data_IF_956992625473
#
_entry.id   IF_956992625473
#
_cell.length_a   1.000
_cell.length_b   1.000
_cell.length_c   1.000
_cell.angle_alpha   90.00
_cell.angle_beta   90.00
_cell.angle_gamma   90.00
#
_symmetry.space_group_name_H-M   'P 1'
#
loop_
_entity.id
_entity.type
_entity.pdbx_description
1 polymer ?
#
# COMPACT_ATOMS: atom_id res chain seq x y z
N UNK A 1 32.39 -35.69 -7.83
CA UNK A 1 30.88 -35.79 -7.34
C UNK A 1 29.70 -35.46 -7.69
N UNK A 2 29.05 -36.14 -8.80
CA UNK A 2 28.21 -35.93 -9.57
C UNK A 2 26.98 -36.22 -8.85
N UNK A 3 26.24 -35.06 -8.58
CA UNK A 3 25.08 -34.93 -8.49
C UNK A 3 23.82 -35.59 -8.79
N UNK A 4 23.80 -37.17 -9.22
CA UNK A 4 23.28 -37.81 -9.54
C UNK A 4 21.78 -37.86 -8.95
N UNK A 5 20.67 -36.85 -9.31
CA UNK A 5 19.04 -37.17 -8.68
C UNK A 5 18.96 -38.53 -8.81
N UNK A 6 18.98 -38.51 -7.44
CA UNK A 6 17.72 -40.47 -7.19
C UNK A 6 16.73 -40.30 -7.76
N UNK A 7 16.74 -41.84 -8.76
CA UNK A 7 15.70 -41.66 -9.50
C UNK A 7 14.43 -42.46 -8.10
N UNK A 8 13.41 -42.02 -8.35
CA UNK A 8 12.32 -42.20 -7.37
C UNK A 8 11.81 -43.93 -7.18
N UNK A 9 11.98 -44.35 -6.19
CA UNK A 9 11.33 -45.79 -6.15
C UNK A 9 9.84 -45.93 -6.14
N UNK A 10 10.10 -46.40 -7.79
CA UNK A 10 8.86 -46.93 -8.18
C UNK A 10 7.61 -48.11 -7.50
N UNK A 11 7.03 -47.63 -6.49
CA UNK A 11 6.72 -48.88 -5.36
C UNK A 11 4.93 -48.34 -5.98
N UNK A 12 4.11 -48.55 -6.63
CA UNK A 12 2.83 -49.09 -6.75
C UNK A 12 1.71 -47.81 -6.27
N UNK A 13 1.99 -47.04 -5.81
CA UNK A 13 1.08 -46.11 -5.24
C UNK A 13 0.00 -45.30 -6.54
N UNK A 14 -0.98 -45.41 -6.68
CA UNK A 14 -1.78 -44.61 -7.49
C UNK A 14 -1.25 -43.58 -7.93
N UNK A 15 -0.81 -43.50 -8.52
CA UNK A 15 -0.65 -41.85 -9.22
C UNK A 15 -1.58 -40.53 -8.60
N UNK A 16 -1.08 -39.32 -8.28
CA UNK A 16 -1.66 -38.51 -7.68
C UNK A 16 -2.79 -38.57 -8.76
N UNK A 17 -4.27 -37.89 -8.53
CA UNK A 17 -5.19 -38.13 -8.96
C UNK A 17 -5.11 -37.06 -10.47
N UNK A 18 -4.73 -36.11 -9.83
CA UNK A 18 -3.64 -34.69 -11.50
C UNK A 18 -2.77 -35.45 -11.97
N UNK A 19 -2.51 -35.55 -13.03
CA UNK A 19 -1.24 -36.00 -13.93
C UNK A 19 -0.47 -34.53 -13.56
N UNK A 20 1.05 -34.94 -14.12
CA UNK A 20 2.12 -34.28 -13.16
C UNK A 20 2.42 -32.56 -13.48
N UNK A 21 1.82 -32.16 -15.09
CA UNK A 21 1.43 -31.30 -15.66
C UNK A 21 0.83 -30.17 -14.97
N UNK A 22 -0.38 -30.44 -15.13
CA UNK A 22 -1.52 -29.71 -14.03
C UNK A 22 -0.97 -29.41 -13.07
N UNK A 23 -0.83 -30.54 -12.17
CA UNK A 23 -0.12 -30.15 -10.14
C UNK A 23 0.73 -29.87 -10.30
N UNK A 24 2.11 -29.22 -11.06
CA UNK A 24 2.98 -28.46 -11.01
C UNK A 24 2.29 -27.50 -11.86
N UNK A 25 1.26 -26.84 -12.50
CA UNK A 25 1.16 -25.79 -12.70
C UNK A 25 -0.03 -25.31 -11.50
N UNK A 26 -0.74 -25.91 -10.90
CA UNK A 26 -1.45 -25.63 -10.02
C UNK A 26 -0.64 -25.21 -8.53
N UNK A 27 0.76 -26.53 -8.77
CA UNK A 27 1.01 -25.80 -7.00
C UNK A 27 2.17 -24.80 -7.29
N UNK A 28 2.46 -24.38 -8.23
CA UNK A 28 3.24 -23.28 -8.55
C UNK A 28 2.65 -21.83 -8.48
N UNK A 29 1.65 -21.80 -9.03
CA UNK A 29 0.71 -21.01 -8.84
C UNK A 29 -0.03 -20.78 -7.64
N UNK A 30 -0.24 -21.62 -6.78
CA UNK A 30 -0.94 -21.61 -5.91
C UNK A 30 0.50 -20.99 -4.75
N UNK A 31 1.39 -21.60 -4.90
CA UNK A 31 2.81 -20.87 -4.23
C UNK A 31 3.27 -19.64 -4.24
N UNK A 32 3.24 -19.28 -5.43
CA UNK A 32 3.42 -17.52 -5.76
C UNK A 32 1.90 -16.65 -5.71
N UNK A 33 0.79 -16.95 -5.53
CA UNK A 33 -0.28 -16.48 -5.18
C UNK A 33 -0.50 -16.35 -3.64
N UNK A 34 -0.41 -17.51 -2.75
CA UNK A 34 -0.14 -17.40 -1.64
C UNK A 34 1.04 -16.69 -0.75
N UNK A 35 2.48 -16.60 -1.31
CA UNK A 35 3.04 -15.69 -1.07
C UNK A 35 2.49 -14.67 -0.97
N UNK A 36 2.04 -13.68 -1.97
CA UNK A 36 1.75 -12.20 -2.37
C UNK A 36 -0.03 -11.90 -1.43
N UNK A 37 -0.33 -12.86 -1.18
CA UNK A 37 -1.46 -12.68 -0.06
C UNK A 37 -1.09 -12.73 1.18
N UNK A 38 -0.02 -13.39 1.51
CA UNK A 38 0.52 -13.18 2.65
C UNK A 38 1.02 -11.83 2.80
N UNK A 39 1.73 -11.80 2.25
CA UNK A 39 2.43 -9.76 2.26
C UNK A 39 1.61 -9.19 2.27
N UNK A 40 0.67 -9.28 1.62
CA UNK A 40 -0.45 -8.29 1.45
C UNK A 40 -1.60 -7.68 2.93
N UNK A 41 -1.64 -9.38 2.97
CA UNK A 41 -2.89 -9.74 4.66
C UNK A 41 -1.68 -9.37 5.64
N UNK A 42 -0.95 -9.90 6.17
CA UNK A 42 0.28 -9.46 7.56
C UNK A 42 0.48 -8.20 7.34
N UNK A 43 0.61 -7.72 6.06
CA UNK A 43 1.26 -6.28 6.07
C UNK A 43 -0.14 -5.43 6.37
N UNK A 44 -1.08 -5.03 6.49
CA UNK A 44 -2.51 -4.72 6.35
C UNK A 44 -3.17 -4.81 7.75
N UNK A 45 -2.94 -6.02 8.45
CA UNK A 45 -2.72 -5.84 10.05
C UNK A 45 -1.63 -5.98 11.09
N UNK A 46 -0.48 -5.79 10.76
CA UNK A 46 0.89 -5.88 11.11
C UNK A 46 1.37 -4.69 10.67
N UNK A 47 1.38 -3.18 11.51
CA UNK A 47 2.00 -1.94 11.13
C UNK A 47 3.42 -1.87 10.71
N UNK A 48 4.22 -3.30 11.77
CA UNK A 48 5.52 -3.40 11.59
C UNK A 48 6.29 -4.02 9.81
N UNK A 49 5.02 -4.40 9.62
CA UNK A 49 5.34 -4.99 8.28
C UNK A 49 4.94 -3.76 7.23
N UNK A 50 4.42 -3.01 7.47
CA UNK A 50 4.29 -2.10 6.34
C UNK A 50 5.75 -0.94 5.98
N UNK A 51 6.70 -0.92 6.84
CA UNK A 51 7.93 -0.63 6.72
C UNK A 51 9.32 -1.89 6.32
N UNK A 52 8.81 -2.89 6.86
CA UNK A 52 9.54 -4.11 6.53
C UNK A 52 9.11 -5.26 5.41
N UNK A 53 8.61 -4.93 4.47
CA UNK A 53 7.38 -5.49 3.35
C UNK A 53 8.55 -7.05 3.31
N UNK A 54 9.40 -6.88 2.90
CA UNK A 54 10.70 -7.39 2.74
C UNK A 54 10.87 -8.76 3.54
N UNK A 55 10.58 -8.95 4.76
CA UNK A 55 10.19 -9.70 5.80
C UNK A 55 9.44 -10.92 4.98
N UNK A 56 8.71 -10.61 4.79
CA UNK A 56 7.83 -11.89 4.89
C UNK A 56 7.87 -12.47 3.75
N UNK A 57 8.84 -11.44 2.82
CA UNK A 57 9.26 -12.11 1.12
C UNK A 57 10.85 -13.08 1.44
N UNK A 58 11.56 -12.79 2.34
CA UNK A 58 12.74 -13.60 2.73
C UNK A 58 12.02 -14.85 3.63
N UNK A 59 11.45 -14.57 4.60
CA UNK A 59 10.49 -15.78 4.65
C UNK A 59 9.69 -16.84 3.84
N UNK A 60 9.65 -16.23 2.98
CA UNK A 60 8.55 -17.38 1.85
C UNK A 60 9.94 -17.56 0.72
N UNK A 61 11.11 -16.72 0.67
CA UNK A 61 11.82 -17.50 0.09
C UNK A 61 12.83 -18.43 0.90
N UNK A 62 13.00 -18.62 2.08
CA UNK A 62 13.70 -19.52 2.90
C UNK A 62 12.41 -20.44 3.14
N UNK A 63 11.81 -20.50 3.00
CA UNK A 63 10.46 -21.64 3.04
C UNK A 63 10.36 -22.25 1.61
N UNK A 64 10.37 -21.48 0.64
CA UNK A 64 10.58 -22.06 -0.89
C UNK A 64 11.68 -23.25 -0.89
N UNK A 65 12.89 -22.34 -0.57
CA UNK A 65 14.29 -23.42 -0.36
C UNK A 65 14.16 -24.42 0.62
N UNK A 66 13.73 -24.30 1.31
CA UNK A 66 13.96 -25.48 2.45
C UNK A 66 12.42 -26.77 2.03
N UNK A 67 11.81 -26.32 1.10
CA UNK A 67 10.50 -26.92 0.42
C UNK A 67 11.34 -28.06 -0.66
N UNK A 68 11.79 -27.39 -1.20
CA UNK A 68 12.37 -28.06 -2.58
C UNK A 68 13.67 -28.62 -1.80
N UNK A 69 14.61 -28.36 -0.81
CA UNK A 69 15.48 -29.26 0.26
C UNK A 69 14.68 -31.18 1.10
N UNK A 70 13.49 -30.70 1.15
CA UNK A 70 12.66 -31.62 1.69
C UNK A 70 12.12 -32.56 0.95
N UNK A 71 12.08 -32.16 -0.29
CA UNK A 71 11.80 -33.40 -1.96
C UNK A 71 12.71 -34.71 -1.39
N UNK A 72 11.86 -36.15 -1.61
CA UNK A 72 12.87 -36.76 -1.37
C UNK A 72 13.48 -37.33 0.43
N UNK A 73 13.60 -36.46 1.41
CA UNK A 73 13.69 -36.91 2.41
C UNK A 73 12.59 -37.17 3.73
N UNK A 74 11.43 -37.56 3.13
CA UNK A 74 9.92 -37.25 3.76
C UNK A 74 9.04 -37.47 2.75
N UNK A 75 8.49 -38.89 2.80
CA UNK A 75 7.42 -39.47 1.72
C UNK A 75 5.58 -38.65 2.55
N UNK A 76 5.90 -38.15 4.00
CA UNK A 76 4.91 -37.59 4.23
C UNK A 76 4.15 -36.07 3.48
N UNK A 77 2.84 -36.04 3.24
CA UNK A 77 2.15 -34.78 2.79
C UNK A 77 2.50 -33.37 3.56
N UNK A 78 2.48 -32.42 3.12
CA UNK A 78 2.82 -31.37 3.48
C UNK A 78 1.77 -30.96 4.41
N UNK A 79 0.80 -31.51 5.22
CA UNK A 79 -0.10 -31.16 6.06
C UNK A 79 -0.16 -30.10 7.09
N UNK A 80 0.84 -29.67 7.58
CA UNK A 80 1.39 -29.05 8.68
C UNK A 80 1.17 -27.43 7.67
N UNK A 81 1.29 -27.31 6.63
CA UNK A 81 1.31 -26.34 5.93
C UNK A 81 -0.05 -25.25 6.33
N UNK A 82 -1.30 -25.99 6.14
CA UNK A 82 -2.30 -25.42 6.18
C UNK A 82 -2.71 -24.97 7.51
N UNK A 83 -2.05 -26.15 8.77
CA UNK A 83 -2.34 -25.79 9.70
C UNK A 83 -1.60 -24.54 10.68
N UNK A 84 -0.43 -24.22 10.07
CA UNK A 84 0.43 -22.89 10.06
C UNK A 84 -0.31 -21.74 9.73
N UNK A 85 -0.71 -21.98 8.68
CA UNK A 85 -1.70 -21.03 7.80
C UNK A 85 -2.85 -20.63 9.25
N UNK A 86 -4.08 -21.56 9.41
CA UNK A 86 -4.82 -21.56 10.50
C UNK A 86 -4.58 -20.43 11.60
N UNK A 87 -2.89 -21.16 12.39
CA UNK A 87 -2.02 -20.50 13.11
C UNK A 87 -2.06 -19.12 13.19
N UNK A 88 -1.63 -19.06 12.12
CA UNK A 88 -0.85 -17.29 11.70
C UNK A 88 -2.25 -16.67 11.78
N UNK A 89 -3.10 -16.85 10.95
CA UNK A 89 -4.39 -15.71 10.53
C UNK A 89 -5.10 -16.01 11.95
N UNK A 90 -4.79 -16.77 12.90
CA UNK A 90 -5.50 -16.53 13.96
C UNK A 90 -4.38 -15.70 15.17
N UNK A 91 -3.20 -16.00 15.23
CA UNK A 91 -2.22 -15.02 15.72
C UNK A 91 -2.32 -13.20 15.49
N UNK A 92 -2.42 -13.57 13.80
CA UNK A 92 -2.43 -11.96 13.47
C UNK A 92 -3.58 -10.97 13.50
N UNK A 93 -5.24 -11.89 13.62
CA UNK A 93 -6.49 -11.48 14.31
C UNK A 93 -6.60 -11.43 15.63
N UNK A 94 -5.66 -11.77 16.33
CA UNK A 94 -5.82 -11.49 17.52
C UNK A 94 -5.07 -10.47 18.35
N UNK A 95 -3.91 -10.36 18.05
CA UNK A 95 -2.75 -9.61 17.72
C UNK A 95 -2.48 -8.83 16.87
N UNK A 96 -3.72 -8.18 16.63
CA UNK A 96 -3.29 -6.83 16.15
C UNK A 96 -2.02 -5.62 16.11
N UNK A 97 -1.43 -5.20 15.03
CA UNK A 97 -0.42 -4.39 15.50
C UNK A 97 -0.69 -3.13 14.98
N UNK A 98 -1.34 -2.17 15.74
CA UNK A 98 -1.67 -0.96 14.96
C UNK A 98 -1.22 0.53 15.43
N UNK A 99 -0.60 1.54 15.33
CA UNK A 99 -0.73 2.63 15.56
C UNK A 99 -1.51 3.53 16.39
N UNK A 100 -0.65 3.84 17.70
CA UNK A 100 -1.63 4.32 18.75
C UNK A 100 -1.38 5.76 18.64
N UNK A 101 -2.95 6.52 18.71
CA UNK A 101 -2.62 8.03 18.42
C UNK A 101 -2.94 8.56 19.44
N UNK A 102 -2.61 8.30 20.65
CA UNK A 102 -2.44 8.88 21.95
C UNK A 102 -1.26 9.48 22.65
N UNK A 103 -0.29 9.68 22.07
CA UNK A 103 0.85 10.49 22.39
C UNK A 103 1.02 11.36 21.41
N UNK A 104 1.01 12.61 21.76
CA UNK A 104 1.55 14.33 20.92
C UNK A 104 2.74 13.99 20.64
N UNK A 105 3.70 12.85 20.32
CA UNK A 105 4.82 12.57 20.49
C UNK A 105 5.31 12.33 18.72
N UNK A 106 6.44 13.14 18.02
CA UNK A 106 6.62 13.01 16.99
C UNK A 106 7.36 11.60 16.38
N UNK A 107 6.63 11.51 15.01
CA UNK A 107 6.42 10.39 14.24
C UNK A 107 7.95 9.89 14.23
N UNK A 108 8.54 9.73 14.77
CA UNK A 108 10.36 9.19 15.01
C UNK A 108 10.16 7.77 14.35
N UNK A 109 11.05 7.36 14.12
CA UNK A 109 11.19 5.39 13.13
C UNK A 109 10.89 4.83 14.52
N UNK A 110 10.94 5.04 16.09
CA UNK A 110 11.63 4.79 16.57
C UNK A 110 10.04 4.25 18.02
N UNK A 111 9.24 5.13 17.93
CA UNK A 111 8.39 5.50 19.02
C UNK A 111 7.04 5.75 18.27
N UNK A 112 6.63 4.82 17.02
CA UNK A 112 5.31 4.79 17.32
C UNK A 112 5.10 4.01 18.17
N UNK A 113 4.27 4.38 19.58
CA UNK A 113 3.46 3.92 20.33
C UNK A 113 2.36 2.86 19.51
N UNK A 114 2.76 1.80 19.36
CA UNK A 114 1.98 0.54 18.73
C UNK A 114 0.98 -0.43 19.84
N UNK A 115 -0.16 -0.50 19.31
CA UNK A 115 -1.09 -1.61 20.10
C UNK A 115 -0.20 -2.67 19.69
N UNK A 116 -0.01 -3.82 20.64
CA UNK A 116 -0.21 -5.34 20.75
C UNK A 116 1.47 -5.45 20.61
N UNK A 117 1.64 -6.53 20.34
CA UNK A 117 2.89 -7.19 20.78
C UNK A 117 4.12 -6.63 19.86
N UNK A 118 5.65 -6.43 20.91
CA UNK A 118 6.81 -5.72 20.33
C UNK A 118 7.48 -6.31 19.00
N UNK A 119 7.71 -5.89 18.09
CA UNK A 119 8.20 -5.78 16.70
C UNK A 119 9.01 -7.59 17.43
N UNK A 120 10.55 -6.76 18.05
CA UNK A 120 11.60 -8.52 18.53
C UNK A 120 10.94 -9.65 18.32
N UNK A 121 9.35 -9.74 18.70
CA UNK A 121 8.63 -10.59 19.38
C UNK A 121 7.41 -11.22 18.18
N UNK A 122 7.13 -10.13 17.56
CA UNK A 122 5.65 -10.42 16.11
C UNK A 122 6.54 -10.62 15.19
N UNK A 123 7.21 -10.27 14.70
CA UNK A 123 8.45 -10.05 13.70
C UNK A 123 8.91 -12.05 13.72
N UNK A 124 9.81 -12.11 14.41
CA UNK A 124 10.26 -13.68 14.56
C UNK A 124 8.98 -14.48 13.96
N UNK A 125 8.20 -14.35 14.89
CA UNK A 125 6.95 -15.42 14.57
C UNK A 125 6.41 -15.60 13.36
N UNK A 126 6.13 -14.49 12.48
CA UNK A 126 5.47 -14.21 11.19
C UNK A 126 6.59 -14.55 10.35
N UNK A 127 7.78 -14.82 10.42
CA UNK A 127 9.15 -15.27 9.62
C UNK A 127 8.94 -16.52 9.34
N UNK A 128 8.75 -16.92 10.93
CA UNK A 128 9.14 -18.29 10.75
C UNK A 128 7.26 -19.28 10.37
N UNK A 129 6.59 -18.20 10.41
CA UNK A 129 5.33 -18.85 10.02
C UNK A 129 5.03 -19.11 8.24
N UNK A 130 5.38 -17.80 8.00
CA UNK A 130 5.40 -17.86 6.23
C UNK A 130 6.33 -18.45 5.99
N UNK A 131 7.58 -18.76 6.72
CA UNK A 131 8.63 -20.07 5.89
C UNK A 131 7.59 -21.43 6.04
N UNK A 132 7.49 -21.43 7.04
CA UNK A 132 6.66 -23.07 7.46
C UNK A 132 5.11 -22.80 6.14
N UNK A 133 4.69 -22.05 6.18
CA UNK A 133 3.44 -22.15 5.17
C UNK A 133 3.94 -22.27 3.80
N UNK A 134 4.85 -21.44 3.67
CA UNK A 134 5.30 -21.47 1.92
C UNK A 134 6.25 -22.96 1.62
N UNK A 135 7.24 -23.20 3.12
CA UNK A 135 7.68 -24.62 2.33
C UNK A 135 6.93 -25.78 2.06
N UNK A 136 5.71 -25.73 2.26
CA UNK A 136 4.57 -27.15 1.49
C UNK A 136 4.17 -26.65 0.38
N UNK A 137 3.78 -25.84 -0.15
CA UNK A 137 3.26 -25.79 -1.59
C UNK A 137 4.81 -25.81 -2.28
N UNK A 138 6.09 -25.27 -1.89
CA UNK A 138 7.00 -25.27 -2.12
C UNK A 138 7.59 -26.73 -2.49
N UNK A 139 7.28 -27.82 -1.42
CA UNK A 139 7.62 -29.20 -1.47
C UNK A 139 6.48 -30.17 -2.16
N UNK A 140 5.34 -29.26 -2.81
CA UNK A 140 4.49 -30.05 -3.62
C UNK A 140 5.09 -29.61 -5.21
N UNK A 141 5.26 -28.59 -5.01
CA UNK A 141 6.48 -28.37 -6.89
C UNK A 141 7.46 -28.74 -7.10
N UNK A 142 8.59 -28.84 -6.15
CA UNK A 142 9.48 -29.87 -5.97
C UNK A 142 9.26 -31.11 -6.18
N UNK A 143 8.07 -32.22 -5.48
CA UNK A 143 7.87 -33.53 -6.23
C UNK A 143 7.20 -33.91 -7.59
N UNK A 144 7.03 -32.47 -8.08
CA UNK A 144 7.14 -32.66 -9.51
C UNK A 144 8.20 -32.65 -10.29
N UNK A 145 9.14 -31.80 -10.15
CA UNK A 145 10.51 -32.08 -10.83
C UNK A 145 10.81 -33.18 -11.22
N UNK A 146 11.20 -33.69 -10.28
CA UNK A 146 11.59 -35.26 -11.25
C UNK A 146 11.08 -36.41 -11.78
N UNK A 147 9.64 -35.88 -11.99
CA UNK A 147 9.00 -36.91 -12.81
C UNK A 147 8.78 -36.12 -13.88
N UNK A 148 9.84 -34.93 -14.80
CA UNK A 148 9.15 -34.36 -16.06
C UNK A 148 10.53 -34.06 -16.36
N UNK A 149 10.99 -33.53 -18.22
CA UNK A 149 12.33 -33.23 -18.23
C UNK A 149 12.69 -31.79 -17.61
N UNK A 150 13.96 -31.51 -17.43
CA UNK A 150 14.25 -30.38 -16.71
C UNK A 150 13.55 -28.69 -17.29
N UNK A 151 13.82 -28.74 -18.67
CA UNK A 151 13.03 -27.95 -19.36
C UNK A 151 11.54 -27.61 -19.49
N UNK A 152 10.78 -28.90 -19.10
CA UNK A 152 9.65 -29.19 -19.49
C UNK A 152 9.14 -28.33 -18.16
N UNK A 153 9.73 -29.06 -17.15
CA UNK A 153 9.20 -28.54 -15.56
C UNK A 153 9.57 -27.41 -15.39
N UNK A 154 10.68 -26.75 -15.74
CA UNK A 154 10.94 -25.70 -15.95
C UNK A 154 9.62 -24.22 -16.63
N UNK A 155 9.33 -25.09 -17.67
CA UNK A 155 8.08 -24.18 -18.50
C UNK A 155 6.84 -24.00 -17.49
N UNK A 156 6.36 -25.32 -17.57
CA UNK A 156 5.07 -25.57 -16.88
C UNK A 156 5.22 -24.51 -14.84
N UNK A 157 6.20 -24.74 -14.95
CA UNK A 157 6.63 -24.12 -13.42
C UNK A 157 6.34 -22.38 -13.57
N UNK A 158 6.89 -21.69 -14.47
CA UNK A 158 6.85 -20.38 -14.87
C UNK A 158 5.36 -20.07 -15.38
N UNK A 159 5.02 -20.78 -16.58
CA UNK A 159 3.18 -20.41 -16.43
C UNK A 159 2.75 -20.89 -14.88
N UNK A 160 2.67 -21.62 -13.94
CA UNK A 160 1.89 -21.38 -12.96
C UNK A 160 2.23 -20.50 -12.62
N UNK A 161 3.45 -19.96 -11.89
CA UNK A 161 4.02 -18.56 -11.08
C UNK A 161 3.23 -17.42 -11.42
N UNK A 162 3.50 -17.48 -12.89
CA UNK A 162 2.63 -16.17 -13.69
C UNK A 162 1.47 -16.69 -13.94
N UNK A 163 0.48 -17.63 -13.47
CA UNK A 163 -0.87 -17.79 -13.45
C UNK A 163 -1.43 -17.03 -12.19
N UNK A 164 -0.34 -17.52 -10.77
CA UNK A 164 -0.59 -16.94 -9.21
C UNK A 164 -0.53 -15.65 -9.52
N UNK A 165 0.55 -15.24 -9.98
CA UNK A 165 0.44 -13.72 -9.49
C UNK A 165 -0.38 -13.15 -10.46
N UNK A 166 -0.92 -13.29 -11.36
CA UNK A 166 -2.13 -12.56 -12.48
C UNK A 166 -3.21 -12.79 -11.89
N UNK A 167 -3.63 -14.16 -11.34
CA UNK A 167 -4.63 -14.19 -10.24
C UNK A 167 -4.78 -13.25 -8.66
N UNK A 168 -3.44 -12.98 -8.76
CA UNK A 168 -3.51 -12.25 -7.12
C UNK A 168 -3.90 -10.76 -7.61
N UNK A 169 -3.22 -10.48 -9.25
CA UNK A 169 -3.52 -8.93 -9.35
C UNK A 169 -4.43 -8.88 -9.55
N UNK A 170 -5.33 -9.68 -10.45
CA UNK A 170 -6.86 -9.29 -10.68
C UNK A 170 -7.68 -9.12 -9.44
N UNK A 171 -7.94 -9.98 -8.79
CA UNK A 171 -7.95 -9.90 -7.31
C UNK A 171 -8.12 -8.84 -6.50
N UNK A 172 -6.84 -8.13 -6.64
CA UNK A 172 -6.71 -6.72 -5.70
C UNK A 172 -7.17 -5.74 -6.49
N UNK A 173 -7.12 -5.77 -8.11
CA UNK A 173 -7.67 -4.63 -8.96
C UNK A 173 -8.96 -4.88 -8.62
N UNK A 174 -9.57 -5.48 -8.69
CA UNK A 174 -11.50 -5.81 -8.56
C UNK A 174 -11.64 -5.50 -7.14
N UNK A 175 -10.61 -5.01 -6.17
CA UNK A 175 -10.90 -4.73 -4.94
C UNK A 175 -11.68 -6.25 -4.18
N UNK A 176 -11.03 -7.15 -4.32
CA UNK A 176 -11.80 -8.25 -3.93
C UNK A 176 -11.31 -8.56 -2.08
N UNK A 177 -11.90 -9.01 -1.23
CA UNK A 177 -11.10 -8.68 0.14
C UNK A 177 -10.65 -10.47 0.56
N UNK A 178 -10.18 -10.26 1.47
CA UNK A 178 -9.38 -11.94 1.70
C UNK A 178 -10.19 -12.96 1.85
N UNK A 179 -11.49 -13.11 1.93
CA UNK A 179 -12.30 -13.97 2.01
C UNK A 179 -11.96 -15.07 1.04
N UNK A 180 -12.12 -14.07 -0.29
CA UNK A 180 -11.60 -15.01 -1.88
C UNK A 180 -10.38 -15.08 -2.05
N UNK A 181 -9.08 -14.91 -0.72
CA UNK A 181 -7.70 -15.38 -1.39
C UNK A 181 -7.61 -16.71 -0.49
N UNK A 182 -8.38 -16.38 0.72
CA UNK A 182 -8.98 -17.73 1.62
C UNK A 182 -9.37 -19.01 0.73
N UNK A 183 -10.64 -18.91 0.07
CA UNK A 183 -11.00 -19.54 -0.41
C UNK A 183 -10.29 -20.18 -1.41
N UNK A 184 -9.51 -19.60 -2.00
CA UNK A 184 -8.56 -20.11 -3.22
C UNK A 184 -7.52 -21.03 -2.75
N UNK A 185 -6.88 -20.30 -0.96
CA UNK A 185 -6.04 -21.12 -0.78
C UNK A 185 -6.62 -22.78 -0.25
N UNK A 186 -7.96 -22.29 0.51
CA UNK A 186 -8.41 -23.68 0.72
C UNK A 186 -8.55 -24.86 -0.45
N UNK A 187 -9.34 -24.29 -1.70
CA UNK A 187 -9.41 -25.35 -2.97
C UNK A 187 -7.88 -25.31 -3.41
N UNK A 188 -7.02 -24.88 -3.07
CA UNK A 188 -5.43 -25.41 -3.45
C UNK A 188 -5.15 -26.16 -2.85
N UNK A 189 -5.21 -26.10 -1.30
CA UNK A 189 -4.86 -27.53 -0.37
C UNK A 189 -5.64 -28.41 -0.82
N UNK A 190 -7.04 -28.10 -0.95
CA UNK A 190 -8.41 -29.27 -0.87
C UNK A 190 -7.68 -30.31 -2.18
N UNK A 191 -7.14 -29.69 -2.83
CA UNK A 191 -6.74 -30.49 -4.82
C UNK A 191 -5.01 -31.10 -4.61
N UNK A 192 -4.54 -30.24 -4.07
CA UNK A 192 -3.16 -30.85 -4.18
C UNK A 192 -2.74 -31.49 -2.82
N UNK A 193 -3.23 -31.50 -1.42
CA UNK A 193 -3.18 -32.35 -0.40
C UNK A 193 -4.53 -33.57 0.04
N UNK A 194 -5.02 -34.18 -1.63
CA UNK A 194 -5.44 -35.44 -1.59
C UNK A 194 -5.43 -36.67 -0.20
N UNK A 195 -6.12 -37.11 -0.08
CA UNK A 195 -5.57 -37.91 1.33
C UNK A 195 -5.08 -39.39 0.87
N UNK A 196 -4.42 -39.51 2.00
CA UNK A 196 -4.62 -40.56 3.02
C UNK A 196 -3.88 -40.71 4.29
N UNK A 197 -4.26 -41.29 5.26
CA UNK A 197 -5.99 -41.64 5.26
C UNK A 197 -6.58 -40.06 5.66
N UNK A 198 -8.46 -40.40 5.04
CA UNK A 198 -9.37 -39.26 5.12
C UNK A 198 -9.40 -38.98 7.06
N UNK A 199 -9.63 -39.17 8.09
CA UNK A 199 -9.18 -38.70 9.60
C UNK A 199 -8.53 -37.68 9.55
N UNK A 200 -7.26 -37.85 9.24
CA UNK A 200 -6.05 -36.74 8.82
C UNK A 200 -6.30 -35.86 8.20
N UNK A 201 -6.85 -36.00 6.78
CA UNK A 201 -7.48 -35.18 5.52
C UNK A 201 -7.96 -34.11 6.42
N UNK A 202 -9.05 -34.68 6.81
CA UNK A 202 -10.14 -33.64 7.58
C UNK A 202 -9.84 -32.61 8.83
N UNK A 203 -9.10 -33.44 9.98
CA UNK A 203 -8.53 -32.78 10.73
C UNK A 203 -7.56 -31.76 10.38
N UNK A 204 -6.39 -32.18 9.11
CA UNK A 204 -5.32 -31.22 9.00
C UNK A 204 -5.05 -30.19 7.73
N UNK A 205 -6.48 -30.48 7.28
CA UNK A 205 -6.25 -29.51 5.94
C UNK A 205 -8.10 -28.97 5.72
N UNK A 206 -9.29 -30.15 5.86
CA UNK A 206 -10.39 -29.37 5.86
C UNK A 206 -10.85 -28.24 7.28
N UNK A 207 -10.37 -28.53 8.41
CA UNK A 207 -10.44 -27.99 9.52
C UNK A 207 -9.71 -26.27 9.58
N UNK A 208 -8.59 -26.68 9.21
CA UNK A 208 -7.68 -25.38 9.26
C UNK A 208 -8.22 -24.48 7.92
N UNK A 209 -8.55 -25.32 6.86
CA UNK A 209 -8.83 -24.11 5.72
C UNK A 209 -10.15 -23.41 5.89
N UNK A 210 -11.30 -24.12 6.13
CA UNK A 210 -12.38 -23.32 6.65
C UNK A 210 -12.27 -22.79 7.98
N UNK A 211 -11.21 -23.50 9.11
CA UNK A 211 -11.29 -21.88 10.08
C UNK A 211 -10.70 -20.86 9.25
N UNK A 212 -9.53 -20.57 8.01
CA UNK A 212 -9.09 -19.49 7.60
C UNK A 212 -10.25 -18.79 7.06
N UNK A 213 -10.77 -19.97 5.92
CA UNK A 213 -12.01 -18.55 5.37
C UNK A 213 -12.65 -18.05 6.63
N UNK A 214 -13.30 -18.80 7.16
CA UNK A 214 -14.17 -18.42 8.83
C UNK A 214 -13.90 -17.38 9.22
N UNK A 215 -12.55 -17.15 9.30
CA UNK A 215 -11.89 -15.95 9.92
C UNK A 215 -11.79 -14.82 9.02
N UNK A 216 -11.08 -15.03 7.82
CA UNK A 216 -11.19 -13.93 6.94
C UNK A 216 -12.50 -13.53 6.18
N UNK A 217 -13.63 -14.03 5.98
CA UNK A 217 -14.92 -13.98 6.10
C UNK A 217 -15.29 -12.72 7.28
N UNK A 218 -14.84 -13.25 8.38
CA UNK A 218 -15.13 -12.46 9.71
C UNK A 218 -14.86 -10.70 9.76
N UNK A 219 -13.39 -10.80 9.25
CA UNK A 219 -12.80 -10.05 8.78
C UNK A 219 -13.41 -8.30 7.78
N UNK A 220 -14.02 -9.51 6.60
CA UNK A 220 -14.47 -9.14 5.84
C UNK A 220 -15.54 -8.20 6.07
N UNK A 221 -16.19 -8.81 6.23
CA UNK A 221 -17.92 -8.64 7.31
C UNK A 221 -17.78 -7.45 8.19
N UNK A 222 -16.29 -7.05 8.48
CA UNK A 222 -16.57 -6.43 9.81
C UNK A 222 -16.77 -4.67 9.21
N UNK A 223 -17.56 -3.95 9.87
CA UNK A 223 -18.16 -2.82 9.26
C UNK A 223 -16.53 -1.93 9.60
N UNK A 224 -16.86 -0.98 8.69
CA UNK A 224 -15.93 -0.01 8.21
C UNK A 224 -14.72 -0.31 7.39
N UNK A 225 -14.73 -1.39 7.39
CA UNK A 225 -13.17 -2.15 6.59
C UNK A 225 -13.62 -1.96 4.79
N UNK A 226 -13.03 -1.47 4.21
CA UNK A 226 -13.44 -1.75 2.67
C UNK A 226 -11.49 -2.08 2.03
N UNK A 227 -11.40 -2.84 0.81
CA UNK A 227 -9.88 -2.88 0.43
C UNK A 227 -10.04 -2.54 -0.72
N UNK A 228 -9.21 -1.79 -1.14
CA UNK A 228 -8.46 -1.21 -2.60
C UNK A 228 -7.64 -2.16 -3.42
N UNK A 229 -7.25 -1.88 -4.41
CA UNK A 229 -6.14 -2.44 -5.27
C UNK A 229 -5.16 -2.33 -4.43
N UNK A 230 -4.70 -0.93 -3.80
CA UNK A 230 -3.66 -0.65 -2.84
C UNK A 230 -3.48 -1.26 -1.56
N UNK A 231 -4.63 -1.58 -1.00
CA UNK A 231 -4.60 -1.48 0.94
C UNK A 231 -5.83 -1.90 1.53
N UNK A 232 -5.96 -2.41 2.78
CA UNK A 232 -6.92 -2.24 3.53
C UNK A 232 -7.41 -0.98 4.01
N UNK A 233 -8.07 -0.07 3.61
CA UNK A 233 -9.07 0.88 4.12
C UNK A 233 -9.94 1.05 5.33
N UNK A 234 -9.33 1.38 6.61
CA UNK A 234 -10.74 1.61 7.47
C UNK A 234 -11.18 3.02 8.10
N UNK A 235 -12.41 2.95 8.30
CA UNK A 235 -12.83 4.31 8.71
C UNK A 235 -13.80 4.14 9.67
N UNK A 236 -13.80 5.20 10.08
CA UNK A 236 -14.49 5.51 11.35
C UNK A 236 -15.34 7.33 11.66
N UNK A 237 -16.72 7.56 11.90
CA UNK A 237 -16.86 8.86 12.04
C UNK A 237 -16.67 9.19 13.20
N UNK A 238 -16.44 9.86 13.58
CA UNK A 238 -16.81 11.01 14.95
C UNK A 238 -16.90 12.14 14.99
N UNK A 239 -16.99 12.90 16.36
CA UNK A 239 -16.89 14.35 16.24
C UNK A 239 -15.93 15.06 16.98
N UNK A 240 -15.22 15.41 16.51
CA UNK A 240 -13.77 16.78 16.65
C UNK A 240 -14.49 18.12 16.84
N UNK A 241 -14.34 18.57 17.98
CA UNK A 241 -14.30 20.23 18.41
C UNK A 241 -16.28 20.13 17.49
N UNK A 242 -17.24 19.30 18.13
CA UNK A 242 -18.61 19.66 17.57
C UNK A 242 -18.91 19.55 16.13
N UNK A 243 -17.65 18.91 15.26
CA UNK A 243 -17.78 19.03 13.83
C UNK A 243 -17.77 17.44 14.00
N UNK A 244 -18.59 17.05 12.74
CA UNK A 244 -18.61 15.62 12.11
C UNK A 244 -17.27 15.12 11.24
N UNK A 245 -16.52 14.51 11.57
CA UNK A 245 -15.12 13.70 10.70
C UNK A 245 -15.47 12.40 10.42
N UNK A 246 -14.40 12.08 9.15
CA UNK A 246 -14.73 10.74 9.10
C UNK A 246 -13.34 10.55 9.01
N UNK A 247 -12.45 9.43 10.64
CA UNK A 247 -11.12 9.67 10.26
C UNK A 247 -10.98 8.51 9.30
N UNK A 248 -10.15 8.12 8.64
CA UNK A 248 -9.62 6.95 7.56
C UNK A 248 -7.87 6.61 7.99
N UNK A 249 -7.89 5.40 8.24
CA UNK A 249 -7.01 4.79 8.35
C UNK A 249 -6.57 3.68 7.11
N UNK A 250 -5.22 3.21 6.41
CA UNK A 250 -4.95 2.70 5.82
C UNK A 250 -3.80 1.51 6.09
N UNK A 251 -4.18 0.27 6.23
CA UNK A 251 -3.06 -0.71 6.59
C UNK A 251 -3.32 -0.24 8.23
N UNK A 252 -3.39 0.03 9.12
CA UNK A 252 -3.87 0.02 10.50
C UNK A 252 -2.59 1.42 10.90
N UNK A 253 -2.44 2.70 9.14
CA UNK A 253 -2.07 3.70 9.60
C UNK A 253 -2.72 4.98 9.92
N UNK A 254 -3.12 5.93 10.28
CA UNK A 254 -3.71 7.06 10.79
C UNK A 254 -3.00 7.14 9.05
N UNK A 255 -4.20 8.05 7.82
CA UNK A 255 -4.29 8.64 7.00
C UNK A 255 -4.90 9.61 6.13
N UNK A 256 -5.97 9.80 6.62
CA UNK A 256 -6.46 10.91 6.31
C UNK A 256 -8.03 11.40 6.98
N UNK A 257 -8.49 12.58 6.87
CA UNK A 257 -10.03 12.75 7.34
C UNK A 257 -10.59 13.75 5.98
N UNK A 258 -11.71 13.50 6.38
CA UNK A 258 -12.81 14.36 5.69
C UNK A 258 -13.60 14.80 6.58
N UNK A 259 -13.38 16.51 6.33
CA UNK A 259 -13.57 17.49 7.00
C UNK A 259 -14.34 18.56 6.44
N UNK A 260 -15.29 19.37 6.68
CA UNK A 260 -15.24 20.20 6.33
C UNK A 260 -14.58 20.97 5.76
N UNK A 261 -14.61 21.86 4.96
CA UNK A 261 -13.68 22.70 4.59
C UNK A 261 -13.29 23.93 5.33
N UNK A 262 -14.71 24.52 5.83
CA UNK A 262 -14.38 25.57 6.99
C UNK A 262 -13.88 25.34 8.46
N UNK A 263 -14.29 23.71 9.00
CA UNK A 263 -13.48 23.38 10.11
C UNK A 263 -11.94 23.19 9.91
N UNK A 264 -11.16 22.62 8.48
CA UNK A 264 -9.83 22.34 8.55
C UNK A 264 -8.89 23.52 8.02
N UNK A 265 -9.82 24.74 7.77
CA UNK A 265 -8.97 26.34 7.87
C UNK A 265 -9.20 27.01 8.87
N UNK A 266 -9.98 26.16 10.00
CA UNK A 266 -9.57 27.18 10.94
C UNK A 266 -8.87 26.36 12.23
N UNK A 267 -8.51 24.97 11.73
CA UNK A 267 -7.56 23.98 12.78
C UNK A 267 -6.12 23.88 12.35
N UNK A 268 -6.18 23.58 11.04
CA UNK A 268 -4.78 23.49 10.08
C UNK A 268 -4.73 24.22 9.02
N UNK A 269 -3.66 26.07 9.34
CA UNK A 269 -3.20 26.64 8.51
C UNK A 269 -2.84 26.23 7.40
N UNK A 270 -1.78 25.24 7.18
CA UNK A 270 -1.73 24.78 5.93
C UNK A 270 -2.47 24.82 5.14
N UNK A 271 -3.48 24.17 5.28
CA UNK A 271 -4.52 23.97 3.97
C UNK A 271 -4.88 25.60 3.51
N UNK A 272 -4.92 26.44 4.18
CA UNK A 272 -4.91 28.08 3.70
C UNK A 272 -4.17 28.74 2.24
N UNK A 273 -2.43 28.21 3.50
CA UNK A 273 -1.46 29.08 2.68
C UNK A 273 -1.72 28.59 1.33
N UNK A 274 -1.43 27.58 -0.02
CA UNK A 274 -1.28 27.49 -1.00
C UNK A 274 -2.20 29.13 -2.10
N UNK A 275 -3.53 29.09 -1.33
CA UNK A 275 -4.09 29.96 -1.51
C UNK A 275 -3.80 31.73 -1.25
N UNK A 276 -3.47 31.92 -0.03
CA UNK A 276 -2.83 33.03 0.32
C UNK A 276 -1.46 33.12 -0.37
N UNK A 277 -0.76 32.59 -0.75
CA UNK A 277 0.38 32.75 -1.71
C UNK A 277 0.65 32.88 -3.28
N UNK A 278 -1.11 32.77 -3.58
CA UNK A 278 -1.30 32.93 -5.09
C UNK A 278 -1.66 35.12 -5.26
N UNK A 279 -1.10 35.51 -6.28
CA UNK A 279 -1.09 36.81 -6.32
C UNK A 279 -3.05 37.20 -6.82
N UNK A 280 -3.65 36.28 -7.03
CA UNK A 280 -5.12 36.06 -7.55
C UNK A 280 -6.02 34.88 -7.35
N UNK A 281 -7.30 34.95 -7.13
CA UNK A 281 -7.70 33.86 -6.48
C UNK A 281 -7.86 32.84 -7.57
N UNK A 282 -7.52 31.62 -7.28
CA UNK A 282 -7.53 30.33 -8.46
C UNK A 282 -8.69 30.22 -9.03
N UNK A 283 -8.72 29.96 -10.53
CA UNK A 283 -10.43 29.51 -10.98
C UNK A 283 -9.83 27.87 -11.55
N UNK A 284 -9.10 27.62 -11.95
CA UNK A 284 -8.74 26.27 -12.32
C UNK A 284 -7.46 25.72 -11.57
N UNK A 285 -8.34 24.93 -10.94
CA UNK A 285 -7.12 23.91 -9.88
C UNK A 285 -6.88 22.37 -10.13
N UNK A 286 -6.22 22.11 -10.31
CA UNK A 286 -5.50 20.71 -10.20
C UNK A 286 -5.01 20.21 -8.29
N UNK A 287 -5.62 19.34 -8.48
CA UNK A 287 -5.16 18.38 -7.07
C UNK A 287 -4.66 17.32 -6.63
N UNK A 288 -3.69 16.64 -6.89
CA UNK A 288 -3.09 15.91 -6.77
C UNK A 288 -2.87 15.08 -5.42
N UNK A 289 -3.57 13.61 -4.83
CA UNK A 289 -3.59 13.37 -3.58
C UNK A 289 -5.31 13.75 -2.92
N UNK A 290 -6.16 14.20 -4.26
CA UNK A 290 -7.27 14.69 -3.83
C UNK A 290 -8.12 13.99 -2.32
N UNK A 291 -7.98 12.13 -2.31
CA UNK A 291 -8.11 11.34 -1.64
C UNK A 291 -9.53 11.63 -1.32
N UNK A 292 -9.95 11.94 0.22
CA UNK A 292 -11.24 12.23 0.34
C UNK A 292 -12.16 13.26 0.61
N UNK A 293 -11.41 14.48 0.18
CA UNK A 293 -12.20 15.65 -0.91
C UNK A 293 -12.03 16.68 -0.34
N UNK A 294 -11.13 16.56 1.18
CA UNK A 294 -11.26 17.89 1.97
C UNK A 294 -10.50 19.07 1.01
N UNK A 295 -9.37 19.22 0.61
CA UNK A 295 -8.83 19.72 -0.07
C UNK A 295 -9.37 20.30 -1.72
N UNK A 296 -10.26 19.87 -2.50
CA UNK A 296 -11.05 19.81 -2.95
C UNK A 296 -12.51 21.03 -2.69
N UNK A 297 -13.28 20.46 -1.26
CA UNK A 297 -13.89 21.18 -0.62
C UNK A 297 -12.75 22.59 -0.64
N UNK A 298 -12.01 22.76 0.00
CA UNK A 298 -11.45 24.26 0.05
C UNK A 298 -11.50 24.81 -1.02
N UNK A 299 -10.85 24.65 -2.33
CA UNK A 299 -10.65 24.68 -3.83
C UNK A 299 -11.70 25.53 -3.53
N UNK A 300 -12.81 24.48 -3.99
CA UNK A 300 -14.88 25.34 -4.12
C UNK A 300 -14.84 26.45 -3.59
N UNK A 301 -14.52 26.41 -2.26
CA UNK A 301 -14.88 27.30 -1.13
C UNK A 301 -14.22 28.45 -1.31
N UNK A 302 -12.76 28.25 -1.95
CA UNK A 302 -11.86 29.58 -1.95
C UNK A 302 -12.49 29.77 -3.42
N UNK A 303 -13.40 29.55 -4.00
CA UNK A 303 -14.08 30.13 -5.52
C UNK A 303 -13.35 29.50 -6.70
N UNK A 304 -12.65 28.21 -6.64
CA UNK A 304 -12.32 27.55 -8.16
C UNK A 304 -13.92 27.10 -8.99
N UNK A 305 -13.48 27.41 -10.40
CA UNK A 305 -14.46 27.34 -10.95
C UNK A 305 -14.44 26.33 -11.73
N UNK A 306 -13.28 25.54 -11.89
CA UNK A 306 -13.05 24.02 -12.17
C UNK A 306 -12.35 23.42 -11.54
N UNK A 307 -12.04 22.42 -10.81
CA UNK A 307 -11.04 21.23 -10.21
C UNK A 307 -10.75 20.79 -10.64
N UNK A 308 -9.49 19.62 -11.17
CA UNK A 308 -9.10 18.34 -11.83
C UNK A 308 -8.80 17.28 -10.27
N UNK A 309 -9.61 16.80 -9.49
CA UNK A 309 -8.97 16.19 -8.57
C UNK A 309 -8.54 14.56 -8.99
N UNK A 310 -7.10 14.57 -8.94
CA UNK A 310 -6.33 13.20 -9.38
C UNK A 310 -6.09 12.72 -8.18
N UNK A 311 -6.93 11.43 -8.01
CA UNK A 311 -6.42 10.21 -6.55
C UNK A 311 -6.41 8.70 -7.14
N UNK A 312 -5.22 8.40 -6.61
CA UNK A 312 -4.68 6.93 -7.59
C UNK A 312 -5.82 5.80 -6.45
N UNK A 313 -6.22 5.66 -5.47
CA UNK A 313 -7.21 4.95 -4.72
C UNK A 313 -8.82 5.09 -5.46
N UNK A 314 -9.22 4.12 -6.21
CA UNK A 314 -10.16 4.19 -6.51
C UNK A 314 -11.52 4.22 -4.98
N UNK A 315 -10.92 3.28 -4.20
CA UNK A 315 -11.68 3.63 -2.76
C UNK A 315 -12.10 4.80 -1.67
N UNK A 316 -10.59 5.51 -1.26
CA UNK A 316 -10.64 6.45 -0.41
C UNK A 316 -11.17 7.57 -1.22
N UNK A 317 -11.36 7.87 -2.85
CA UNK A 317 -12.27 8.41 -3.76
C UNK A 317 -13.81 8.27 -3.19
N UNK A 318 -14.22 7.12 -3.73
CA UNK A 318 -15.80 6.73 -3.59
C UNK A 318 -15.64 6.63 -1.67
N UNK A 319 -15.41 6.45 -0.77
CA UNK A 319 -15.63 6.38 0.28
C UNK A 319 -15.76 8.19 0.70
N UNK A 320 -15.01 9.29 0.42
CA UNK A 320 -15.10 10.64 0.29
C UNK A 320 -16.32 11.29 -0.18
N UNK A 321 -17.09 10.61 -1.11
CA UNK A 321 -17.79 10.76 -2.20
C UNK A 321 -19.44 10.52 -0.98
N UNK A 322 -19.31 9.70 -0.39
CA UNK A 322 -20.48 8.77 0.51
C UNK A 322 -20.31 9.57 2.09
N UNK A 323 -19.10 9.77 2.63
CA UNK A 323 -19.02 10.45 4.03
C UNK A 323 -18.53 11.54 3.71
N UNK A 324 -17.98 12.42 2.93
CA UNK A 324 -17.47 14.16 3.27
C UNK A 324 -18.90 14.94 3.58
N UNK A 325 -18.72 15.65 4.80
CA UNK A 325 -20.08 16.29 4.89
C UNK A 325 -20.18 17.66 3.86
N UNK A 326 -19.42 18.43 3.46
CA UNK A 326 -19.18 19.11 2.43
C UNK A 326 -19.68 18.39 0.45
N UNK A 327 -19.94 17.12 0.75
CA UNK A 327 -19.79 16.94 -0.62
C UNK A 327 -19.05 16.76 -2.08
N UNK A 328 -17.79 17.30 -1.68
CA UNK A 328 -16.99 18.18 -2.51
C UNK A 328 -17.28 17.55 -3.99
N UNK A 329 -17.76 16.33 -4.29
CA UNK A 329 -17.55 15.63 -5.40
C UNK A 329 -18.68 15.38 -6.19
N UNK A 330 -19.64 16.05 -5.40
CA UNK A 330 -20.68 16.13 -6.41
C UNK A 330 -21.09 17.30 -6.90
N UNK A 331 -20.44 18.31 -6.84
CA UNK A 331 -20.38 19.45 -7.04
C UNK A 331 -19.81 19.46 -9.07
N UNK A 332 -20.94 19.99 -9.69
CA UNK A 332 -20.19 19.80 -11.23
C UNK A 332 -19.08 20.56 -11.76
N UNK A 333 -18.37 21.21 -10.69
CA UNK A 333 -17.46 22.43 -11.39
C UNK A 333 -16.10 21.03 -11.03
N UNK A 334 -16.17 19.99 -10.21
CA UNK A 334 -15.36 18.92 -10.10
C UNK A 334 -15.22 17.54 -11.18
N UNK A 335 -14.09 17.61 -11.60
CA UNK A 335 -13.74 16.49 -12.02
C UNK A 335 -12.82 15.32 -11.82
N UNK A 336 -12.85 14.42 -11.35
CA UNK A 336 -12.41 13.29 -10.29
C UNK A 336 -11.46 12.47 -11.82
N UNK A 337 -10.54 12.15 -11.58
CA UNK A 337 -9.29 11.43 -12.40
C UNK A 337 -8.87 9.93 -11.12
N UNK A 338 -9.04 8.76 -11.48
CA UNK A 338 -8.60 7.79 -10.77
C UNK A 338 -7.31 7.67 -11.80
N UNK A 339 -5.85 8.04 -11.30
CA UNK A 339 -4.67 7.65 -11.88
C UNK A 339 -3.71 8.01 -10.59
N UNK A 340 -2.57 7.33 -11.35
CA UNK A 340 -0.84 8.27 -10.65
C UNK A 340 -1.06 9.94 -11.17
N UNK A 341 -0.44 10.67 -10.15
CA UNK A 341 -0.38 12.07 -10.42
C UNK A 341 0.51 12.51 -11.11
N UNK A 342 1.72 12.02 -11.38
CA UNK A 342 2.79 12.52 -12.08
C UNK A 342 2.08 11.79 -13.56
N UNK A 343 1.35 10.29 -14.32
CA UNK A 343 1.22 10.05 -14.54
C UNK A 343 -0.04 10.84 -15.58
N UNK A 344 -1.00 11.50 -14.90
CA UNK A 344 -2.20 12.43 -14.96
C UNK A 344 -1.20 13.92 -15.96
N UNK A 345 0.02 14.31 -14.99
CA UNK A 345 0.79 15.22 -15.28
C UNK A 345 1.24 15.22 -16.65
N UNK A 346 1.78 14.10 -17.07
CA UNK A 346 2.26 13.87 -18.27
C UNK A 346 2.14 13.46 -19.47
N UNK A 347 0.01 13.30 -19.25
CA UNK A 347 -1.06 13.09 -20.02
C UNK A 347 -1.72 14.33 -20.41
N UNK A 348 -1.78 14.96 -19.58
CA UNK A 348 -2.63 15.92 -19.46
C UNK A 348 -2.20 17.48 -20.61
N UNK A 349 -2.52 17.74 -21.42
CA UNK A 349 -3.05 18.95 -22.11
C UNK A 349 -3.30 20.42 -21.17
N UNK A 350 -3.98 20.43 -20.68
CA UNK A 350 -4.60 21.67 -19.65
C UNK A 350 -3.65 22.75 -18.73
N UNK A 351 -3.64 23.83 -18.40
CA UNK A 351 -3.02 24.92 -17.42
C UNK A 351 -3.81 25.09 -16.59
N UNK A 352 -3.47 25.09 -15.53
CA UNK A 352 -3.50 25.41 -13.91
C UNK A 352 -3.74 26.68 -13.22
N UNK A 353 -4.31 27.47 -12.81
CA UNK A 353 -3.73 28.52 -12.12
C UNK A 353 -3.37 28.50 -10.57
N UNK A 354 -3.63 27.01 -10.43
CA UNK A 354 -3.03 26.47 -8.94
C UNK A 354 -2.94 24.88 -9.15
N UNK A 355 -1.79 24.34 -8.85
CA UNK A 355 -1.66 22.88 -8.75
C UNK A 355 -1.17 22.92 -7.62
N UNK A 356 -1.64 21.80 -6.83
CA UNK A 356 -1.41 21.53 -5.54
C UNK A 356 -0.95 19.60 -5.68
N UNK A 357 -0.16 19.39 -4.86
CA UNK A 357 0.33 18.26 -4.17
C UNK A 357 -0.09 18.67 -2.56
N UNK A 358 -1.57 17.56 -2.67
CA UNK A 358 -2.09 18.02 -1.28
C UNK A 358 -1.79 16.70 -0.17
N UNK A 359 -0.31 17.06 -0.24
CA UNK A 359 0.31 15.69 1.37
C UNK A 359 -0.45 14.11 0.29
N UNK A 360 0.70 14.01 -0.77
CA UNK A 360 0.31 12.93 -1.50
C UNK A 360 1.85 11.46 -0.18
N UNK A 361 0.73 10.79 0.24
CA UNK A 361 1.36 9.79 0.44
C UNK A 361 0.40 8.74 0.23
N UNK A 362 1.35 7.77 -0.99
CA UNK A 362 0.32 6.59 -1.29
C UNK A 362 0.84 5.66 -0.04
N UNK A 363 1.08 6.08 0.51
CA UNK A 363 2.05 4.47 1.53
C UNK A 363 2.03 3.18 0.68
N UNK A 364 2.42 3.66 -0.67
CA UNK A 364 2.49 2.19 -1.41
C UNK A 364 4.18 2.08 -1.85
N UNK A 365 4.57 0.83 -1.53
CA UNK A 365 6.27 0.42 -2.09
C UNK A 365 5.98 0.48 -3.44
N UNK A 366 7.62 0.95 -4.28
CA UNK A 366 8.01 0.65 -5.08
C UNK A 366 8.20 -0.43 -5.26
N UNK A 367 7.75 -1.66 -6.47
CA UNK A 367 8.19 -2.81 -6.36
C UNK A 367 9.89 -3.47 -6.77
N UNK A 368 10.20 -3.67 -5.85
CA UNK A 368 11.72 -3.79 -5.88
C UNK A 368 12.36 -2.95 -4.94
N UNK A 369 12.28 -1.94 -4.47
CA UNK A 369 12.86 -0.81 -3.47
C UNK A 369 11.91 -0.79 -2.28
N UNK A 370 12.93 -1.70 -1.84
CA UNK A 370 12.26 -1.58 -0.02
C UNK A 370 11.83 -0.12 0.69
N UNK A 371 12.46 1.03 0.11
CA UNK A 371 12.38 2.62 1.09
C UNK A 371 11.87 3.62 -0.23
N UNK A 372 11.52 3.36 -1.47
CA UNK A 372 11.16 4.14 -2.27
C UNK A 372 9.36 3.98 -2.44
N UNK A 373 9.09 4.78 -2.19
CA UNK A 373 7.45 4.85 -2.37
C UNK A 373 6.75 5.83 -3.37
N UNK A 374 6.09 5.33 -4.04
CA UNK A 374 5.06 6.50 -5.00
C UNK A 374 5.51 7.74 -5.26
N UNK A 375 4.79 8.31 -4.25
CA UNK A 375 4.81 9.67 -3.57
C UNK A 375 6.38 9.96 -3.33
N UNK A 376 7.37 9.64 -3.45
CA UNK A 376 8.96 9.75 -3.87
C UNK A 376 9.10 10.50 -5.25
N UNK A 377 8.39 10.03 -6.39
CA UNK A 377 8.62 10.24 -7.47
C UNK A 377 7.45 11.65 -7.86
N UNK A 378 6.90 12.21 -7.03
CA UNK A 378 6.33 13.64 -7.55
C UNK A 378 6.99 14.54 -6.61
N UNK A 379 8.18 14.54 -5.76
CA UNK A 379 9.28 15.13 -4.74
C UNK A 379 10.52 15.72 -6.00
N UNK A 380 10.56 15.48 -6.89
CA UNK A 380 11.32 15.60 -7.65
C UNK A 380 11.74 16.55 -8.85
N UNK A 381 13.02 17.22 -8.98
CA UNK A 381 12.78 18.40 -10.02
C UNK A 381 12.14 17.57 -11.05
N UNK A 382 12.20 16.83 -11.73
CA UNK A 382 11.58 16.27 -12.98
C UNK A 382 10.27 17.01 -12.66
N UNK A 383 9.38 16.11 -11.69
CA UNK A 383 7.96 16.41 -11.27
C UNK A 383 7.74 17.64 -11.23
N UNK A 384 8.59 18.60 -10.22
CA UNK A 384 8.02 20.12 -10.09
C UNK A 384 8.30 21.06 -11.12
N UNK A 385 9.09 20.71 -12.24
CA UNK A 385 9.39 20.84 -13.48
C UNK A 385 8.43 21.08 -14.89
N UNK A 386 7.29 19.74 -14.57
CA UNK A 386 6.22 19.16 -15.34
C UNK A 386 4.98 19.84 -14.19
N UNK A 387 5.21 19.94 -13.11
CA UNK A 387 4.06 20.62 -12.81
C UNK A 387 4.52 22.28 -13.09
N UNK A 388 5.39 23.15 -12.84
CA UNK A 388 5.76 24.60 -13.35
C UNK A 388 5.04 24.74 -15.36
N UNK A 389 5.52 23.48 -16.25
CA UNK A 389 5.04 24.05 -17.51
C UNK A 389 3.53 23.68 -17.56
N UNK A 390 2.40 23.13 -16.77
CA UNK A 390 1.25 23.08 -16.50
C UNK A 390 0.46 24.38 -15.71
N UNK A 391 1.47 25.13 -15.48
CA UNK A 391 0.95 26.47 -14.79
C UNK A 391 0.20 27.13 -16.31
N UNK A 392 -0.93 28.06 -15.91
CA UNK A 392 -1.05 28.85 -16.66
C UNK A 392 -0.37 30.68 -16.39
N UNK A 393 -0.72 31.38 -17.28
CA UNK A 393 0.42 32.84 -16.94
C UNK A 393 -0.25 33.40 -15.43
N UNK A 394 0.50 33.30 -14.61
CA UNK A 394 0.16 34.25 -13.37
C UNK A 394 -0.37 32.58 -12.34
N UNK A 395 -0.15 31.78 -12.77
CA UNK A 395 -0.14 30.17 -11.71
C UNK A 395 0.51 30.00 -10.97
N UNK A 396 0.30 29.18 -9.98
CA UNK A 396 1.49 29.00 -8.66
C UNK A 396 1.78 27.27 -8.56
N UNK A 397 2.09 26.61 -7.99
CA UNK A 397 2.32 25.38 -7.94
C UNK A 397 2.75 25.37 -6.18
N UNK A 398 1.74 24.34 -5.41
CA UNK A 398 2.17 24.38 -4.17
C UNK A 398 1.64 23.03 -3.77
N UNK A 399 2.97 22.81 -2.90
CA UNK A 399 3.02 21.15 -2.14
C UNK A 399 3.10 21.21 -0.54
N UNK A 400 2.60 20.49 -0.10
CA UNK A 400 2.75 20.28 1.69
C UNK A 400 2.90 19.22 2.37
N UNK A 401 3.34 19.07 3.20
CA UNK A 401 3.47 17.97 4.16
C UNK A 401 4.20 17.19 5.59
N UNK A 402 4.12 17.01 6.35
CA UNK A 402 4.75 15.98 7.65
C UNK A 402 6.13 15.77 7.30
N UNK A 403 6.84 16.77 7.03
CA UNK A 403 8.26 16.49 6.42
C UNK A 403 9.14 15.82 7.79
N UNK A 404 9.05 15.83 9.01
CA UNK A 404 9.72 15.88 10.14
C UNK A 404 10.96 16.29 10.25
N UNK A 405 11.41 16.43 9.32
CA UNK A 405 13.04 17.02 9.42
C UNK A 405 13.27 18.05 8.38
N UNK A 406 14.08 19.52 9.16
CA UNK A 406 14.17 20.06 8.24
C UNK A 406 14.81 20.88 6.88
N UNK A 407 15.99 19.55 7.31
CA UNK A 407 16.95 19.54 6.03
C UNK A 407 16.10 18.91 4.83
N UNK A 408 15.01 18.18 5.10
CA UNK A 408 13.92 18.06 4.07
C UNK A 408 13.51 18.35 3.45
N UNK A 409 12.83 20.08 4.08
CA UNK A 409 12.10 20.94 3.81
C UNK A 409 13.42 21.68 2.89
N UNK A 410 14.56 22.03 3.10
CA UNK A 410 15.33 23.15 2.67
C UNK A 410 15.41 21.82 1.43
N UNK A 411 16.10 20.84 1.53
CA UNK A 411 16.48 20.31 0.24
C UNK A 411 14.88 20.39 -0.78
N UNK A 412 14.01 20.04 -0.56
CA UNK A 412 12.38 20.45 -1.17
C UNK A 412 12.56 21.64 -1.99
N UNK A 413 12.95 22.75 -1.12
CA UNK A 413 12.77 24.06 -1.03
C UNK A 413 13.96 24.58 -2.55
N UNK A 414 15.32 24.03 -2.44
CA UNK A 414 16.36 23.98 -2.97
C UNK A 414 16.14 23.15 -4.32
N UNK A 415 14.99 21.74 -4.59
CA UNK A 415 14.83 21.32 -5.75
C UNK A 415 13.63 22.58 -6.41
N UNK A 416 12.60 23.16 -5.65
CA UNK A 416 11.89 23.91 -6.30
C UNK A 416 12.49 24.91 -7.12
N UNK A 417 13.24 25.37 -6.03
CA UNK A 417 14.00 26.51 -6.90
C UNK A 417 14.93 26.35 -8.36
N UNK A 418 15.25 24.96 -8.07
CA UNK A 418 16.08 24.66 -9.43
C UNK A 418 14.86 24.53 -10.50
N UNK A 419 13.84 24.14 -9.86
CA UNK A 419 12.87 23.79 -10.90
C UNK A 419 11.90 24.96 -11.74
N UNK A 420 12.34 26.25 -11.07
CA UNK A 420 11.53 27.51 -11.20
C UNK A 420 12.24 28.48 -11.67
N UNK A 421 13.82 28.19 -11.22
CA UNK A 421 14.29 29.53 -11.45
C UNK A 421 14.86 30.75 -10.70
N UNK A 422 13.87 30.71 -9.60
CA UNK A 422 13.65 31.04 -8.10
C UNK A 422 13.52 30.66 -6.92
N UNK A 423 13.15 31.76 -5.77
CA UNK A 423 13.16 31.16 -4.50
C UNK A 423 11.70 31.22 -4.09
N UNK A 424 11.31 29.90 -3.95
CA UNK A 424 9.85 29.86 -3.09
C UNK A 424 9.58 30.35 -2.42
N UNK A 425 8.41 30.10 -2.00
CA UNK A 425 7.76 30.82 -0.41
C UNK A 425 7.99 29.17 0.96
N UNK A 426 8.15 29.36 1.80
CA UNK A 426 8.79 28.03 2.02
C UNK A 426 8.10 28.54 4.14
N UNK A 427 6.80 28.14 4.20
CA UNK A 427 5.93 28.05 5.35
C UNK A 427 6.37 27.01 6.10
N UNK A 428 6.94 27.08 7.10
CA UNK A 428 6.98 26.08 8.98
C UNK A 428 5.78 26.52 9.37
N UNK A 429 4.35 25.63 9.51
CA UNK A 429 3.73 25.92 10.14
C UNK A 429 3.54 24.84 11.38
N UNK A 430 4.73 23.96 11.78
CA UNK A 430 4.88 23.53 12.79
C UNK A 430 6.11 22.59 13.37
N UNK A 431 7.11 23.16 14.08
CA UNK A 431 8.39 23.10 14.21
C UNK A 431 8.33 21.49 14.96
N UNK A 432 7.29 21.13 15.47
CA UNK A 432 7.29 19.49 16.15
C UNK A 432 6.90 18.43 15.45
N UNK A 433 6.98 18.68 14.01
CA UNK A 433 6.45 17.67 13.05
C UNK A 433 7.14 18.18 11.61
N UNK A 434 7.99 19.67 11.57
CA UNK A 434 8.31 20.07 10.34
C UNK A 434 7.22 20.22 9.63
N UNK A 435 5.82 20.27 9.72
CA UNK A 435 5.03 20.48 8.85
C UNK A 435 5.23 21.93 8.19
N UNK A 436 5.49 22.05 6.38
CA UNK A 436 5.52 22.91 5.64
C UNK A 436 4.77 22.90 4.30
N UNK A 437 4.26 24.46 4.25
CA UNK A 437 4.10 24.64 2.77
C UNK A 437 5.01 25.06 2.06
N UNK A 438 5.15 24.60 1.03
CA UNK A 438 6.70 24.94 -0.20
C UNK A 438 5.56 25.83 -1.57
N UNK A 439 5.62 26.84 -2.03
CA UNK A 439 5.03 27.52 -3.18
C UNK A 439 5.74 28.00 -3.85
N UNK A 440 5.47 27.85 -5.17
CA UNK A 440 6.55 28.11 -6.10
C UNK A 440 5.37 29.28 -7.38
N UNK A 441 5.48 30.45 -8.10
CA UNK A 441 4.74 30.99 -8.51
C UNK A 441 5.50 30.77 -10.20
N UNK A 442 4.74 30.83 -11.13
CA UNK A 442 5.27 30.44 -12.38
C UNK A 442 6.91 31.70 -12.39
N UNK A 443 6.23 32.75 -11.89
CA UNK A 443 7.95 33.69 -11.91
C UNK A 443 7.30 34.11 -10.53
N UNK A 444 8.54 35.01 -10.03
CA UNK A 444 8.61 35.40 -8.43
C UNK A 444 7.51 36.52 -8.33
N UNK A 445 7.05 36.97 -9.49
CA UNK A 445 5.94 38.11 -9.31
C UNK A 445 4.57 37.66 -9.66
N UNK A 446 4.44 36.22 -9.33
CA UNK A 446 3.31 35.62 -9.22
C UNK A 446 3.02 34.61 -7.61
N UNK A 447 3.69 34.55 -7.24
CA UNK A 447 3.44 34.59 -5.59
C UNK A 447 4.04 35.75 -4.53
N UNK A 448 3.06 35.40 -3.33
CA UNK A 448 3.22 36.50 -2.33
C UNK A 448 3.59 36.01 -1.22
N UNK A 449 4.83 36.12 -1.03
CA UNK A 449 5.29 34.88 0.06
C UNK A 449 5.40 35.81 1.78
N UNK A 450 5.25 37.29 1.80
CA UNK A 450 4.73 37.69 3.07
C UNK A 450 5.69 37.51 4.43
N UNK A 451 6.98 37.89 4.09
CA UNK A 451 8.32 37.40 4.43
C UNK A 451 8.30 35.71 4.82
N UNK A 452 7.88 34.69 4.02
CA UNK A 452 7.85 33.73 4.07
C UNK A 452 9.55 33.25 2.78
N UNK A 453 9.98 34.20 1.85
CA UNK A 453 10.73 33.97 1.41
C UNK A 453 12.28 33.18 1.60
N UNK A 454 12.20 31.92 0.75
CA UNK A 454 13.50 30.65 1.33
C UNK A 454 14.64 31.53 1.70
N UNK A 455 15.18 31.59 2.74
CA UNK A 455 16.18 32.29 3.34
C UNK A 455 18.14 31.30 2.28
N UNK A 456 17.52 30.01 1.50
CA UNK A 456 18.24 29.52 1.90
C UNK A 456 18.48 27.93 2.50
N UNK A 457 19.12 27.18 2.33
CA UNK A 457 19.45 25.89 3.28
C UNK A 457 19.64 25.98 4.40
N UNK A 458 19.34 25.62 5.78
CA UNK A 458 20.55 25.69 7.02
C UNK A 458 21.61 25.40 7.31
N UNK A 459 22.64 25.99 7.45
CA UNK A 459 23.85 25.14 8.07
C UNK A 459 23.25 23.87 8.30
N UNK A 460 24.40 22.62 7.78
CA UNK A 460 24.09 21.37 8.06
C UNK A 460 23.40 20.64 7.54
N UNK A 461 22.20 21.31 6.67
CA UNK A 461 21.87 20.47 5.50
C UNK A 461 22.90 19.79 4.45
N UNK A 462 22.50 18.12 4.14
CA UNK A 462 23.39 17.79 3.94
C UNK A 462 22.79 18.04 1.99
N UNK A 463 24.60 17.98 1.44
CA UNK A 463 24.57 18.41 -0.10
C UNK A 463 23.58 17.46 -0.62
#
# INVERSE_FOLDING_TARGET
MTLEARTPVDDGEKAHWLAVRPRLILASAFMLFLELALIRWTGSNIVHLSYFTNFVLLGSFLGIGLGFLRVGRSRRQPYYSPVVLAILVVVVLTFPVTVDRNTEGVLYWTSLSTSGPPAWLILPVIFCAAALVLMGPAELVGRCFPELPRLEAYRYDLVGSLTGIAAFTALSFLSAPPVFWGLIAAICYALLLVPRPRALYVGLVTVPSLAVVGLLLAETLTAGAIWSPYYKVTFRQLQQLGVAVTDIAVNGIPHQQAVPAAARLQWERQYGLPYERTTKPPKDVLIVGAGSGTDVAIALSKGAARVDAVEIDPKLRELGGSVHPDRPYDDPRVTTHITDGRAFLERTGAKYDLILFALPDSLTLVSGASSLRLESYLFTEEAMQAAREHLKPGGAFSMYNYYRESWLVDRLAATMQSAFGHKPCVDVVSTAGQQAVITAGLSEADQRCGGAAWAGAAPGTPD
#
